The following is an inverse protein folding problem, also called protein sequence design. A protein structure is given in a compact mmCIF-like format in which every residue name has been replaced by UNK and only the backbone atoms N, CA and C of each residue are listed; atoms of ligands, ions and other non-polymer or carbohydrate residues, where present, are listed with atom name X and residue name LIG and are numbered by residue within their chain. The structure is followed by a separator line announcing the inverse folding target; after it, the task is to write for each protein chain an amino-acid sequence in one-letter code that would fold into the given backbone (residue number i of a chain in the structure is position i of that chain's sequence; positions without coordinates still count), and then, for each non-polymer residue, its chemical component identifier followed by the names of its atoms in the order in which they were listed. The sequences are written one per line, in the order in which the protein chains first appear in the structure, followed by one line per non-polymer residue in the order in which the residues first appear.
data_IF_874530290126
#
_entry.id   IF_874530290126
#
_cell.length_a   1.000
_cell.length_b   1.000
_cell.length_c   1.000
_cell.angle_alpha   90.00
_cell.angle_beta   90.00
_cell.angle_gamma   90.00
#
_symmetry.space_group_name_H-M   'P 1'
#
loop_
_entity.id
_entity.type
_entity.pdbx_description
1 polymer ?
#
# COMPACT_ATOMS: atom_id res chain seq x y z
N UNK A 1 -17.26 -19.31 -5.74
CA UNK A 1 -17.15 -18.18 -4.54
C UNK A 1 -16.17 -18.63 -3.74
N UNK A 2 -16.25 -20.23 -3.11
CA UNK A 2 -15.26 -20.25 -2.39
C UNK A 2 -13.57 -20.21 -2.84
N UNK A 3 -13.01 -20.11 -3.96
CA UNK A 3 -11.87 -20.40 -4.71
C UNK A 3 -11.24 -18.73 -4.50
N UNK A 4 -12.20 -17.90 -4.89
CA UNK A 4 -12.05 -16.41 -4.80
C UNK A 4 -12.02 -15.48 -3.04
N UNK A 5 -12.30 -16.22 -2.15
CA UNK A 5 -11.88 -16.47 -0.88
C UNK A 5 -10.68 -16.62 -0.59
N UNK A 6 -10.22 -17.70 -1.22
CA UNK A 6 -9.40 -18.49 -0.74
C UNK A 6 -8.32 -17.92 -0.97
N UNK A 7 -8.39 -17.49 -2.43
CA UNK A 7 -6.96 -16.42 -3.16
C UNK A 7 -6.87 -15.08 -2.47
N UNK A 8 -7.64 -14.34 -2.04
CA UNK A 8 -7.78 -13.39 -1.15
C UNK A 8 -7.04 -13.83 0.01
N UNK A 9 -7.37 -14.65 1.16
CA UNK A 9 -7.03 -15.08 2.42
C UNK A 9 -5.23 -15.39 1.94
N UNK A 10 -4.59 -15.70 0.88
CA UNK A 10 -3.33 -15.91 0.60
C UNK A 10 -2.51 -14.62 0.15
N UNK A 11 -3.20 -14.31 -0.31
CA UNK A 11 -2.29 -13.18 -1.07
C UNK A 11 -2.70 -11.27 -0.15
N UNK A 12 -3.36 -11.36 0.45
CA UNK A 12 -3.95 -9.61 1.30
C UNK A 12 -3.59 -9.89 2.81
N UNK A 13 -3.29 -9.27 3.10
CA UNK A 13 -3.18 -9.43 4.75
C UNK A 13 -4.34 -9.13 5.78
N UNK A 14 -5.53 -10.17 5.21
CA UNK A 14 -6.86 -9.89 5.61
C UNK A 14 -6.53 -10.38 7.20
N UNK A 15 -7.60 -9.73 8.16
CA UNK A 15 -6.95 -9.39 9.54
C UNK A 15 -5.67 -8.69 10.05
N UNK A 16 -5.29 -8.00 9.72
CA UNK A 16 -4.17 -6.72 10.07
C UNK A 16 -5.31 -5.70 9.11
N UNK A 17 -4.71 -4.37 9.99
CA UNK A 17 -5.46 -3.04 10.16
C UNK A 17 -4.74 -1.98 9.25
N UNK A 18 -5.76 -2.13 7.71
CA UNK A 18 -5.22 -1.70 6.84
C UNK A 18 -6.52 -0.90 5.94
N UNK A 19 -5.80 0.08 5.26
CA UNK A 19 -7.69 0.28 4.38
C UNK A 19 -7.72 0.03 3.23
N UNK A 20 -7.07 -1.06 3.18
CA UNK A 20 -6.96 -1.71 1.64
C UNK A 20 -6.02 -1.79 0.76
N UNK A 21 -6.32 -1.21 -0.88
CA UNK A 21 -5.04 -0.83 -1.52
C UNK A 21 -5.06 0.55 -1.13
N UNK A 22 -3.76 1.18 -1.29
CA UNK A 22 -3.66 2.31 -1.13
C UNK A 22 -3.73 3.53 -2.61
N UNK A 23 -3.08 2.65 -3.47
CA UNK A 23 -2.66 2.84 -4.90
C UNK A 23 -3.51 2.60 -6.01
N UNK A 24 -4.22 3.20 -6.68
CA UNK A 24 -4.78 2.92 -7.85
C UNK A 24 -3.59 1.79 -8.81
N UNK A 25 -4.09 0.55 -9.42
CA UNK A 25 -3.22 0.73 -10.48
C UNK A 25 -2.88 1.16 -11.88
N UNK A 26 -1.45 1.05 -12.22
CA UNK A 26 -1.59 2.51 -13.35
C UNK A 26 -2.12 1.51 -14.63
N UNK A 27 -3.33 0.89 -15.08
CA UNK A 27 -3.53 0.13 -16.11
C UNK A 27 -3.20 1.12 -17.44
N UNK A 28 -2.84 1.76 -17.69
CA UNK A 28 -2.35 2.35 -19.26
C UNK A 28 -0.95 1.40 -19.49
N UNK A 29 -0.23 1.10 -18.59
CA UNK A 29 0.87 0.60 -18.58
C UNK A 29 0.99 -0.91 -18.20
N UNK A 30 -0.12 -1.46 -17.94
CA UNK A 30 -0.23 -2.85 -17.80
C UNK A 30 0.41 -3.62 -16.59
N UNK A 31 0.90 -2.65 -15.85
CA UNK A 31 1.90 -3.32 -14.57
C UNK A 31 0.79 -2.58 -13.23
N UNK A 32 1.30 -3.51 -12.10
CA UNK A 32 0.42 -3.11 -10.79
C UNK A 32 1.02 -2.76 -10.12
N UNK A 33 0.31 -1.52 -9.16
CA UNK A 33 1.13 -0.83 -8.03
C UNK A 33 2.15 -1.38 -7.27
N UNK A 34 0.94 -2.56 -6.43
CA UNK A 34 1.89 -3.22 -5.87
C UNK A 34 2.91 -3.94 -6.62
N UNK A 35 3.08 -4.25 -7.70
CA UNK A 35 4.33 -5.07 -8.19
C UNK A 35 5.29 -3.61 -8.66
N UNK A 36 4.99 -2.37 -8.75
CA UNK A 36 5.82 -1.55 -8.80
C UNK A 36 6.69 -1.01 -7.28
N UNK A 37 6.04 -1.17 -6.36
CA UNK A 37 6.73 -1.10 -4.92
C UNK A 37 6.64 -2.38 -4.47
N UNK A 38 6.70 -3.76 -5.11
CA UNK A 38 7.82 -4.60 -5.12
C UNK A 38 8.77 -4.65 -4.87
N UNK A 39 8.84 -4.49 -6.47
CA UNK A 39 10.37 -3.80 -7.45
C UNK A 39 11.05 -2.95 -6.65
N UNK A 40 10.55 -2.22 -5.93
CA UNK A 40 10.92 -1.05 -5.75
C UNK A 40 11.95 -1.28 -3.88
N UNK A 41 11.24 -2.52 -3.42
CA UNK A 41 12.00 -3.16 -2.40
C UNK A 41 11.26 -2.43 -1.07
N UNK A 42 10.17 -1.92 -1.44
CA UNK A 42 9.49 -1.02 -0.28
C UNK A 42 8.75 -1.81 0.91
N UNK A 43 8.78 -3.34 0.74
CA UNK A 43 7.76 -4.37 1.47
C UNK A 43 8.71 -4.23 2.74
N UNK A 44 7.90 -4.22 3.84
CA UNK A 44 8.50 -3.95 5.16
C UNK A 44 8.79 -2.46 5.93
N UNK A 45 9.24 -1.98 4.53
CA UNK A 45 9.47 -0.12 5.30
C UNK A 45 8.48 0.27 5.61
N UNK A 46 9.14 0.66 7.22
CA UNK A 46 8.25 1.79 7.89
C UNK A 46 8.61 3.30 8.15
N UNK A 47 7.31 3.99 8.63
CA UNK A 47 7.42 4.80 9.12
C UNK A 47 6.60 5.07 10.34
N UNK A 48 7.34 5.44 11.51
CA UNK A 48 6.76 5.67 12.47
C UNK A 48 5.86 3.97 13.45
N UNK A 49 4.82 3.99 13.25
CA UNK A 49 3.75 2.74 13.41
C UNK A 49 3.58 2.18 12.35
N UNK A 50 3.76 2.58 10.81
CA UNK A 50 3.06 2.30 10.02
C UNK A 50 4.23 1.57 9.01
N UNK A 51 3.61 0.74 8.45
CA UNK A 51 4.41 -0.29 7.41
C UNK A 51 3.58 -0.66 6.04
N UNK A 52 4.95 -0.53 5.40
CA UNK A 52 4.21 -1.63 4.12
C UNK A 52 4.16 -3.05 4.03
N UNK A 53 3.12 -3.69 3.76
CA UNK A 53 2.56 -5.30 4.44
C UNK A 53 3.88 -5.93 3.35
N UNK A 54 4.11 -6.62 4.37
CA UNK A 54 5.33 -7.48 3.63
C UNK A 54 4.69 -9.11 2.62
N UNK A 55 2.92 -8.83 2.99
CA UNK A 55 2.24 -9.89 2.56
C UNK A 55 1.79 -9.15 1.08
N UNK A 56 1.44 -8.14 0.76
CA UNK A 56 0.75 -7.29 -0.06
C UNK A 56 1.50 -5.66 -0.51
N UNK A 57 2.47 -5.34 -1.06
CA UNK A 57 2.83 -4.50 -1.18
C UNK A 57 1.95 -2.44 -1.55
N UNK A 58 1.04 -2.89 -2.06
CA UNK A 58 -0.10 -2.09 -2.26
C UNK A 58 -1.16 -2.12 -0.75
N UNK A 59 -0.36 -2.51 0.37
CA UNK A 59 -1.60 -2.51 1.50
C UNK A 59 -0.77 -1.95 2.98
N UNK A 60 -1.18 -0.88 3.14
CA UNK A 60 -0.41 -0.32 4.38
C UNK A 60 -0.46 -0.64 5.34
N UNK A 61 -0.12 -1.24 6.50
CA UNK A 61 -0.42 -1.88 7.91
C UNK A 61 -0.28 -1.08 9.00
N UNK A 62 -1.36 -0.70 10.16
CA UNK A 62 -1.13 -0.09 11.49
C UNK A 62 -0.41 -1.64 11.99
N UNK A 63 1.03 -1.24 12.38
CA UNK A 63 1.30 -2.10 13.49
C UNK A 63 0.80 -1.96 15.10
N UNK A 64 0.18 -1.10 15.04
CA UNK A 64 -0.38 -1.00 17.04
C UNK A 64 -0.98 0.49 17.01
N UNK A 65 0.06 1.71 17.01
CA UNK A 65 -0.36 2.85 17.31
C UNK A 65 0.24 4.02 15.91
N UNK A 66 0.04 3.47 14.92
CA UNK A 66 0.12 4.36 13.98
C UNK A 66 -0.80 5.37 13.82
N UNK A 67 0.19 6.92 13.63
CA UNK A 67 -0.95 8.05 13.59
C UNK A 67 -1.52 7.98 12.42
N UNK A 68 -2.30 9.17 11.65
CA UNK A 68 -2.96 9.53 10.83
C UNK A 68 -1.32 9.70 9.77
N UNK A 69 -0.60 10.86 10.96
CA UNK A 69 0.45 11.50 10.09
C UNK A 69 1.70 10.32 9.72
N UNK A 70 1.71 9.29 10.44
CA UNK A 70 2.65 7.87 9.83
C UNK A 70 2.05 7.21 8.24
N UNK A 71 1.42 7.29 8.34
CA UNK A 71 0.72 6.61 7.56
C UNK A 71 0.86 7.50 5.95
N UNK A 72 0.46 9.12 5.96
CA UNK A 72 0.36 9.66 5.18
C UNK A 72 2.26 9.93 4.64
N UNK A 73 3.12 10.00 5.58
CA UNK A 73 4.33 9.90 5.57
C UNK A 73 4.84 8.32 4.59
N UNK A 74 4.35 7.51 5.09
CA UNK A 74 5.07 6.37 4.31
C UNK A 74 3.83 6.68 3.19
N UNK A 75 3.18 6.96 3.08
CA UNK A 75 2.46 6.99 1.42
C UNK A 75 2.91 7.85 0.49
N UNK A 76 3.59 9.29 1.00
CA UNK A 76 4.01 10.56 0.22
C UNK A 76 6.18 9.36 -0.22
N UNK A 77 6.42 8.55 0.74
CA UNK A 77 8.05 8.13 0.73
C UNK A 77 7.96 6.76 -0.39
N UNK A 78 6.48 6.19 -0.75
CA UNK A 78 6.24 5.16 -1.15
C UNK A 78 6.32 5.44 -2.63
N UNK A 79 5.29 6.67 -3.15
CA UNK A 79 5.03 7.07 -3.81
C UNK A 79 6.04 7.98 -4.59
N UNK A 80 7.38 8.48 -3.55
CA UNK A 80 8.13 9.39 -4.48
C UNK A 80 9.11 8.47 -4.47
N UNK A 81 9.38 7.26 -4.11
CA UNK A 81 10.42 5.95 -4.46
C UNK A 81 10.37 5.58 -5.47
N UNK A 82 8.60 4.93 -6.21
CA UNK A 82 8.10 4.39 -7.24
C UNK A 82 8.57 5.59 -8.66
N UNK A 83 8.39 6.95 -7.86
CA UNK A 83 8.45 7.71 -9.34
C UNK A 83 9.70 7.73 -9.32
N UNK A 84 10.70 8.02 -8.69
CA UNK A 84 12.33 8.34 -8.70
C UNK A 84 12.42 7.07 -9.13
N UNK A 85 12.52 5.47 -9.57
CA UNK A 85 12.59 4.45 -9.78
C UNK A 85 12.34 4.24 -11.12
N UNK A 86 10.70 4.49 -11.76
CA UNK A 86 10.00 4.02 -12.56
C UNK A 86 10.03 4.96 -13.52
N UNK A 87 9.69 6.50 -13.33
CA UNK A 87 9.30 7.37 -13.64
C UNK A 87 7.93 7.48 -13.28
N UNK A 88 7.04 6.89 -12.88
CA UNK A 88 5.73 6.24 -12.57
C UNK A 88 5.27 7.11 -10.91
N UNK A 89 4.09 8.31 -11.39
CA UNK A 89 3.27 8.29 -10.24
C UNK A 89 1.99 7.92 -10.02
N UNK A 90 2.46 7.57 -8.39
CA UNK A 90 0.89 6.65 -8.43
C UNK A 90 -0.35 7.28 -7.87
N UNK A 91 -1.35 6.94 -8.22
CA UNK A 91 -2.51 8.06 -7.74
C UNK A 91 -3.00 7.06 -6.71
N UNK A 92 -3.26 7.58 -5.83
CA UNK A 92 -3.95 7.16 -3.95
C UNK A 92 -5.21 6.70 -4.48
N UNK A 93 -6.16 5.66 -4.22
CA UNK A 93 -7.20 5.29 -3.97
C UNK A 93 -7.95 5.52 -2.88
N UNK A 94 -6.96 6.19 -1.72
CA UNK A 94 -8.40 6.25 -0.43
C UNK A 94 -8.51 7.66 -0.40
N UNK A 95 -9.59 7.44 0.85
CA UNK A 95 -9.92 8.90 1.13
C UNK A 95 -9.31 9.63 2.31
N UNK A 96 -9.39 10.47 2.34
CA UNK A 96 -8.69 10.99 4.05
C UNK A 96 -10.07 11.51 4.66
N UNK A 97 -10.44 11.83 5.63
CA UNK A 97 -11.60 11.90 6.63
C UNK A 97 -11.14 12.97 7.45
N UNK A 98 -11.47 14.34 7.64
CA UNK A 98 -11.03 14.52 8.67
C UNK A 98 -12.11 15.53 9.71
N UNK A 99 -12.14 15.06 10.66
CA UNK A 99 -13.29 14.91 12.04
C UNK A 99 -13.66 16.89 12.33
N UNK A 100 -14.73 17.21 11.87
CA UNK A 100 -15.32 18.49 11.61
C UNK A 100 -15.33 19.14 13.00
#
# INVERSE_FOLDING_TARGET
MLEQMARRLRTQPLGQRSAGSIFRNPSSMGVSAAELIEKAGLKGLRVGEAMVSNKHANFFINCGCATSQDMLELIGFVNDAVNQKFGVELKEEILYIHPS
#
